data_IF_171306370680
#
_entry.id   IF_171306370680
#
_cell.length_a   1.000
_cell.length_b   1.000
_cell.length_c   1.000
_cell.angle_alpha   90.00
_cell.angle_beta   90.00
_cell.angle_gamma   90.00
#
_symmetry.space_group_name_H-M   'P 1'
#
loop_
_entity.id
_entity.type
_entity.pdbx_description
1 polymer ?
#
# COMPACT_ATOMS: atom_id res chain seq x y z
N UNK A 1 20.98 -23.75 2.72
CA UNK A 1 19.85 -23.59 0.95
C UNK A 1 18.79 -22.85 1.42
N UNK A 2 18.18 -23.03 2.65
CA UNK A 2 16.83 -23.03 2.89
C UNK A 2 16.49 -21.22 3.66
N UNK A 3 17.86 -20.32 3.77
CA UNK A 3 17.86 -19.08 4.56
C UNK A 3 17.64 -18.30 3.28
N UNK A 4 18.03 -18.55 2.16
CA UNK A 4 18.15 -17.56 1.04
C UNK A 4 16.81 -17.66 0.43
N UNK A 5 16.12 -18.41 0.16
CA UNK A 5 14.36 -18.65 0.08
C UNK A 5 13.33 -17.96 1.04
N UNK A 6 13.65 -18.23 2.33
CA UNK A 6 13.17 -17.28 3.05
C UNK A 6 13.35 -15.94 2.76
N UNK A 7 14.25 -15.29 2.80
CA UNK A 7 15.34 -14.06 3.00
C UNK A 7 14.56 -13.08 0.92
N UNK A 8 14.65 -14.25 0.19
CA UNK A 8 13.84 -13.39 -0.86
C UNK A 8 12.47 -13.17 -0.96
N UNK A 9 11.59 -14.29 -0.30
CA UNK A 9 10.30 -14.11 0.22
C UNK A 9 9.78 -13.09 0.66
N UNK A 10 10.33 -12.73 1.69
CA UNK A 10 10.19 -11.95 3.30
C UNK A 10 10.30 -10.64 1.98
N UNK A 11 11.50 -10.18 1.03
CA UNK A 11 11.72 -9.24 0.44
C UNK A 11 10.13 -9.17 -0.65
N UNK A 12 10.32 -10.08 -1.44
CA UNK A 12 9.15 -9.70 -1.91
C UNK A 12 7.35 -9.26 -1.55
N UNK A 13 7.74 -9.70 -0.32
CA UNK A 13 6.72 -9.22 0.71
C UNK A 13 6.49 -7.93 0.52
N UNK A 14 7.69 -7.28 1.83
CA UNK A 14 7.96 -6.11 1.89
C UNK A 14 7.78 -5.50 0.58
N UNK A 15 8.00 -5.44 -0.64
CA UNK A 15 7.75 -4.71 -1.72
C UNK A 15 6.85 -4.95 -2.41
N UNK A 16 6.04 -6.21 -2.10
CA UNK A 16 4.77 -6.09 -2.87
C UNK A 16 3.25 -5.04 -2.14
N UNK A 17 3.45 -5.29 -0.71
CA UNK A 17 2.95 -4.60 0.77
C UNK A 17 3.01 -3.04 0.13
N UNK A 18 4.77 -2.77 0.17
CA UNK A 18 4.38 -1.01 -0.42
C UNK A 18 4.47 -0.75 -1.99
N UNK A 19 4.26 -1.50 -2.78
CA UNK A 19 3.57 -1.30 -4.05
C UNK A 19 2.27 -1.13 -3.77
N UNK A 20 1.16 -1.49 -3.23
CA UNK A 20 -0.10 -1.80 -3.32
C UNK A 20 -0.45 -0.65 -2.44
N UNK A 21 0.45 -0.24 -1.11
CA UNK A 21 -0.22 0.90 -0.92
C UNK A 21 0.36 2.12 -1.78
N UNK A 22 1.09 2.06 -2.57
CA UNK A 22 1.39 3.28 -3.25
C UNK A 22 0.61 3.45 -4.17
N UNK A 23 -0.19 2.28 -4.63
CA UNK A 23 -0.59 2.30 -5.98
C UNK A 23 -2.61 2.29 -5.41
N UNK A 24 -2.31 2.31 -3.96
CA UNK A 24 -3.90 2.74 -3.71
C UNK A 24 -3.49 4.38 -2.95
N UNK A 25 -2.90 4.61 -3.43
CA UNK A 25 -2.48 6.29 -2.60
C UNK A 25 -2.74 6.49 -4.34
N UNK A 26 -2.08 6.77 -5.25
CA UNK A 26 -2.32 7.07 -6.59
C UNK A 26 -3.68 7.25 -6.79
N UNK A 27 -4.24 5.70 -6.90
CA UNK A 27 -5.84 5.60 -6.96
C UNK A 27 -6.38 6.92 -6.26
N UNK A 28 -6.16 7.40 -5.19
CA UNK A 28 -6.97 8.29 -4.37
C UNK A 28 -6.87 9.44 -5.29
N UNK A 29 -5.41 10.03 -5.26
CA UNK A 29 -5.22 11.18 -6.14
C UNK A 29 -5.77 11.12 -7.96
N UNK A 30 -5.98 9.92 -8.72
CA UNK A 30 -6.50 9.86 -9.30
C UNK A 30 -8.18 9.95 -9.19
N UNK A 31 -8.89 9.73 -8.31
CA UNK A 31 -9.96 9.89 -7.66
C UNK A 31 -10.45 11.35 -7.46
N UNK A 32 -9.56 11.70 -6.98
CA UNK A 32 -9.50 13.33 -6.33
C UNK A 32 -9.64 14.25 -7.73
N UNK A 33 -8.94 13.74 -8.92
CA UNK A 33 -8.50 14.88 -9.80
C UNK A 33 -9.17 14.27 -11.19
N UNK A 34 -10.15 13.08 -11.02
CA UNK A 34 -10.75 13.02 -12.35
C UNK A 34 -12.13 12.34 -12.10
N UNK A 35 -13.06 12.07 -13.07
CA UNK A 35 -14.44 11.88 -12.66
C UNK A 35 -14.16 10.44 -12.90
N UNK A 36 -13.44 9.43 -11.89
CA UNK A 36 -13.46 8.11 -12.13
C UNK A 36 -14.43 7.49 -11.50
N UNK A 37 -15.08 8.08 -10.55
CA UNK A 37 -16.01 7.48 -9.70
C UNK A 37 -17.52 8.90 -9.65
N UNK A 38 -17.50 9.71 -9.95
CA UNK A 38 -18.91 10.85 -10.28
C UNK A 38 -17.73 11.91 -11.51
N UNK A 39 -18.71 12.55 -12.15
CA UNK A 39 -18.25 14.05 -12.85
C UNK A 39 -18.76 14.88 -11.46
N UNK A 40 -17.72 15.35 -12.42
CA UNK A 40 -16.98 16.56 -10.99
C UNK A 40 -15.58 16.30 -10.62
N UNK A 41 -15.29 14.82 -10.33
CA UNK A 41 -14.57 14.34 -9.05
C UNK A 41 -14.84 14.02 -8.28
N UNK A 42 -14.20 13.04 -6.66
CA UNK A 42 -14.67 12.93 -5.17
C UNK A 42 -13.64 13.43 -4.67
N UNK A 43 -13.46 14.24 -4.30
CA UNK A 43 -12.18 14.97 -3.77
C UNK A 43 -12.26 14.17 -2.35
N UNK A 44 -13.09 14.06 -1.73
CA UNK A 44 -13.67 13.74 -0.26
C UNK A 44 -12.94 12.39 -0.17
N UNK A 45 -13.22 11.45 -1.35
CA UNK A 45 -13.40 9.95 -1.36
C UNK A 45 -11.75 9.93 -1.69
N UNK A 46 -11.06 10.45 -2.75
CA UNK A 46 -10.06 10.38 -3.31
C UNK A 46 -9.08 10.76 -1.81
N UNK A 47 -9.24 11.51 -1.44
CA UNK A 47 -8.13 12.30 -0.28
C UNK A 47 -8.07 11.25 1.42
N UNK A 48 -9.57 10.31 1.27
CA UNK A 48 -9.30 8.96 2.15
C UNK A 48 -8.70 8.16 1.77
N UNK A 49 -9.03 7.46 0.59
CA UNK A 49 -8.00 6.58 -0.07
C UNK A 49 -6.50 6.74 -0.28
N UNK A 50 -6.09 8.37 -0.62
CA UNK A 50 -4.82 8.91 -1.11
C UNK A 50 -4.18 8.60 0.48
N UNK A 51 -4.75 8.93 1.62
CA UNK A 51 -4.35 8.90 3.00
C UNK A 51 -4.40 7.54 3.35
N UNK A 52 -5.02 6.60 3.36
CA UNK A 52 -4.98 5.28 3.40
C UNK A 52 -4.02 4.75 2.65
N UNK A 53 -4.07 4.90 1.72
CA UNK A 53 -2.72 4.27 0.55
C UNK A 53 -1.43 4.67 0.86
N UNK A 54 -1.24 5.87 1.63
CA UNK A 54 0.01 6.69 2.29
C UNK A 54 0.17 5.88 3.72
N UNK A 55 -0.60 6.03 4.58
CA UNK A 55 -0.50 4.52 5.77
C UNK A 55 0.03 3.52 5.51
N UNK A 56 -0.75 2.81 4.79
CA UNK A 56 -0.98 1.28 4.49
C UNK A 56 0.40 1.39 3.96
N UNK A 57 1.25 1.73 2.43
CA UNK A 57 2.50 1.87 2.51
C UNK A 57 3.53 2.00 3.52
N UNK A 58 3.39 2.69 4.27
CA UNK A 58 4.33 3.16 5.51
C UNK A 58 4.31 2.64 6.85
N UNK A 59 3.02 1.61 7.14
CA UNK A 59 2.96 0.91 8.55
C UNK A 59 2.83 -0.44 8.04
N UNK A 60 2.03 -0.56 6.89
CA UNK A 60 2.12 -2.50 6.94
C UNK A 60 3.46 -3.16 6.82
N UNK A 61 4.40 -2.16 5.92
CA UNK A 61 5.67 -3.80 6.10
C UNK A 61 6.42 -2.90 7.86
N UNK A 62 6.23 -2.51 8.40
CA UNK A 62 6.29 -2.38 10.24
C UNK A 62 5.39 -4.06 11.10
N UNK A 63 4.02 -3.68 10.52
CA UNK A 63 2.96 -4.67 10.99
C UNK A 63 3.91 -5.88 10.21
N UNK A 64 4.56 -6.23 8.91
CA UNK A 64 4.54 -7.40 8.78
C UNK A 64 5.74 -7.84 9.04
N UNK A 65 7.11 -7.16 9.52
CA UNK A 65 8.23 -7.42 10.07
C UNK A 65 7.96 -7.83 11.58
N UNK A 66 6.96 -7.63 12.18
CA UNK A 66 6.39 -7.37 13.37
C UNK A 66 5.66 -8.80 13.70
N UNK A 67 4.94 -9.40 12.31
CA UNK A 67 4.52 -11.05 12.56
C UNK A 67 5.30 -11.95 12.29
N UNK A 68 6.72 -11.07 11.35
CA UNK A 68 7.59 -12.40 11.16
C UNK A 68 8.51 -12.81 12.47
N UNK A 69 8.66 -11.46 13.42
CA UNK A 69 9.31 -11.75 14.77
C UNK A 69 8.87 -12.48 15.51
N UNK A 70 7.38 -13.08 15.73
CA UNK A 70 6.41 -13.78 15.88
C UNK A 70 6.82 -14.91 15.77
N UNK A 71 7.13 -15.50 14.44
CA UNK A 71 7.02 -17.00 13.68
C UNK A 71 8.44 -17.59 13.91
#
# INVERSE_FOLDING_TARGET
MNDDQIWKTRFHQLMLVRLIGLAVFALGIAIMSTDLLRPGGWPQVGAILAILGALGSLLAPRLLKKVWERQ
#
